data_IF_335827748240
#
_entry.id   IF_335827748240
#
_cell.length_a   1.000
_cell.length_b   1.000
_cell.length_c   1.000
_cell.angle_alpha   90.00
_cell.angle_beta   90.00
_cell.angle_gamma   90.00
#
_symmetry.space_group_name_H-M   'P 1'
#
loop_
_entity.id
_entity.type
_entity.pdbx_description
1 polymer ?
#
# COMPACT_ATOMS: atom_id res chain seq x y z
N UNK A 1 -77.88 28.08 17.52
CA UNK A 1 -76.95 28.31 18.44
C UNK A 1 -76.09 28.18 19.18
N UNK A 2 -76.72 26.36 19.41
CA UNK A 2 -75.60 25.52 20.18
C UNK A 2 -74.65 25.31 19.08
N UNK A 3 -74.77 24.79 17.79
CA UNK A 3 -74.31 24.26 17.13
C UNK A 3 -73.54 24.81 15.99
N UNK A 4 -73.66 26.17 16.31
CA UNK A 4 -73.07 27.73 15.92
C UNK A 4 -71.87 27.79 16.26
N UNK A 5 -71.73 27.87 17.67
CA UNK A 5 -70.59 27.99 18.46
C UNK A 5 -69.87 27.13 19.03
N UNK A 6 -70.22 25.60 18.14
CA UNK A 6 -68.60 24.72 18.62
C UNK A 6 -68.05 24.82 17.18
N UNK A 7 -68.77 24.90 16.13
CA UNK A 7 -68.17 24.92 14.93
C UNK A 7 -67.05 26.08 14.83
N UNK A 8 -67.42 27.43 15.29
CA UNK A 8 -66.69 28.66 15.29
C UNK A 8 -65.05 27.84 16.93
N UNK A 9 -65.15 27.05 17.63
CA UNK A 9 -64.16 26.59 18.29
C UNK A 9 -63.23 25.79 18.11
N UNK A 10 -63.71 25.15 17.16
CA UNK A 10 -63.16 23.40 16.74
C UNK A 10 -61.80 23.80 15.88
N UNK A 11 -62.00 24.80 15.50
CA UNK A 11 -60.53 25.29 14.50
C UNK A 11 -58.78 25.65 15.80
N UNK A 12 -59.61 26.05 16.89
CA UNK A 12 -59.17 26.95 17.94
C UNK A 12 -58.75 25.45 18.47
N UNK A 13 -59.64 24.50 18.88
CA UNK A 13 -59.30 23.28 19.73
C UNK A 13 -57.91 22.46 19.05
N UNK A 14 -58.31 22.32 17.56
CA UNK A 14 -57.83 21.44 16.79
C UNK A 14 -55.82 21.82 16.98
N UNK A 15 -55.86 23.28 16.59
CA UNK A 15 -54.57 24.05 17.01
C UNK A 15 -53.69 24.08 17.81
N UNK A 16 -54.50 24.35 19.13
CA UNK A 16 -53.86 23.76 20.50
C UNK A 16 -53.35 22.49 20.38
N UNK A 17 -54.09 21.46 20.24
CA UNK A 17 -53.31 20.08 19.78
C UNK A 17 -52.45 19.77 18.99
N UNK A 18 -52.48 20.58 18.13
CA UNK A 18 -51.50 20.44 17.02
C UNK A 18 -50.06 21.02 17.39
N UNK A 19 -50.61 22.30 18.07
CA UNK A 19 -49.00 22.53 18.70
C UNK A 19 -48.44 22.19 19.93
N UNK A 20 -49.33 21.07 21.19
CA UNK A 20 -48.63 20.84 21.69
C UNK A 20 -47.97 19.15 21.49
N UNK A 21 -48.76 18.85 20.25
CA UNK A 21 -47.93 17.24 19.40
C UNK A 21 -46.63 18.15 19.17
N UNK A 22 -46.69 18.71 18.30
CA UNK A 22 -45.69 19.49 17.90
C UNK A 22 -44.27 19.92 18.92
N UNK A 23 -44.56 20.59 19.69
CA UNK A 23 -43.97 20.89 21.20
C UNK A 23 -43.09 19.55 22.41
N UNK A 24 -44.20 18.49 21.74
CA UNK A 24 -43.87 17.10 22.83
C UNK A 24 -42.68 16.72 21.82
N UNK A 25 -43.14 16.13 20.35
CA UNK A 25 -41.61 15.54 19.35
C UNK A 25 -40.76 16.52 19.41
N UNK A 26 -40.50 18.09 19.60
CA UNK A 26 -39.20 18.88 19.65
C UNK A 26 -38.97 18.16 21.15
N UNK A 27 -39.16 18.20 22.39
CA UNK A 27 -38.79 18.29 23.36
C UNK A 27 -38.29 16.98 23.24
N UNK A 28 -38.78 15.34 22.81
CA UNK A 28 -38.17 14.01 22.71
C UNK A 28 -36.95 14.18 21.96
N UNK A 29 -36.88 14.71 20.56
CA UNK A 29 -36.03 15.35 19.71
C UNK A 29 -34.93 15.85 20.54
N UNK A 30 -34.63 17.11 21.16
CA UNK A 30 -34.16 17.39 22.04
C UNK A 30 -33.45 16.78 22.92
N UNK A 31 -33.82 15.93 23.81
CA UNK A 31 -33.97 14.93 24.63
C UNK A 31 -32.93 13.49 24.26
N UNK A 32 -33.45 13.30 23.31
CA UNK A 32 -32.34 12.06 22.01
C UNK A 32 -30.88 12.00 21.76
N UNK A 33 -31.12 14.15 21.36
CA UNK A 33 -29.45 14.80 20.73
C UNK A 33 -29.10 14.67 21.99
N UNK A 34 -29.49 15.36 23.70
CA UNK A 34 -28.69 15.55 24.42
C UNK A 34 -28.20 14.32 25.15
N UNK A 35 -28.98 13.11 24.95
CA UNK A 35 -28.41 11.58 25.38
C UNK A 35 -27.52 11.11 24.87
N UNK A 36 -27.76 11.33 23.34
CA UNK A 36 -26.69 11.20 22.18
C UNK A 36 -25.21 11.79 22.52
N UNK A 37 -25.20 13.04 22.44
CA UNK A 37 -24.32 13.53 22.97
C UNK A 37 -23.61 13.34 24.36
N UNK A 38 -24.11 13.43 25.24
CA UNK A 38 -23.94 12.72 26.54
C UNK A 38 -23.30 11.30 26.43
N UNK A 39 -23.63 10.21 25.75
CA UNK A 39 -23.18 9.64 25.19
C UNK A 39 -21.77 9.58 24.66
N UNK A 40 -21.77 10.45 23.55
CA UNK A 40 -20.58 10.61 23.00
C UNK A 40 -19.75 11.62 23.70
N UNK A 41 -20.14 12.53 24.96
CA UNK A 41 -18.94 13.01 25.87
C UNK A 41 -18.54 12.05 26.85
N UNK A 42 -19.02 10.72 26.97
CA UNK A 42 -18.77 9.88 28.16
C UNK A 42 -17.67 8.88 27.83
N UNK A 43 -17.82 8.23 26.05
CA UNK A 43 -17.23 7.35 25.26
C UNK A 43 -16.09 8.57 24.68
N UNK A 44 -15.73 9.55 24.56
CA UNK A 44 -15.10 10.35 24.71
C UNK A 44 -14.06 10.51 26.19
N UNK A 45 -14.62 10.57 27.41
CA UNK A 45 -14.04 11.21 28.58
C UNK A 45 -13.35 9.50 29.09
N UNK A 46 -13.75 8.49 28.55
CA UNK A 46 -13.29 7.01 29.08
C UNK A 46 -12.09 7.00 28.21
N UNK A 47 -12.53 7.27 26.76
CA UNK A 47 -11.08 7.05 26.13
C UNK A 47 -9.59 7.75 26.36
N UNK A 48 -10.29 9.40 26.65
CA UNK A 48 -9.13 10.21 27.08
C UNK A 48 -8.49 9.98 28.49
N UNK A 49 -9.21 8.97 29.34
CA UNK A 49 -8.59 8.67 30.69
C UNK A 49 -7.61 7.53 30.27
N UNK A 50 -8.27 6.43 29.13
CA UNK A 50 -7.17 5.37 29.16
C UNK A 50 -6.06 6.00 28.78
N UNK A 51 -6.04 6.83 28.12
CA UNK A 51 -4.57 7.63 26.97
C UNK A 51 -4.16 7.71 27.65
N UNK A 52 -4.01 8.66 29.24
CA UNK A 52 -3.73 9.30 30.19
C UNK A 52 -3.19 8.53 30.93
N UNK A 53 -3.33 6.98 31.15
CA UNK A 53 -2.30 6.23 31.84
C UNK A 53 -1.34 5.82 31.02
N UNK A 54 -1.30 5.93 29.19
CA UNK A 54 -0.05 5.72 28.57
C UNK A 54 1.04 6.75 28.09
N UNK A 55 0.33 7.59 28.24
CA UNK A 55 0.89 8.98 27.57
C UNK A 55 1.84 9.45 29.12
N UNK A 56 2.63 9.26 29.71
CA UNK A 56 3.83 10.16 30.39
C UNK A 56 4.64 10.92 29.63
N UNK A 57 3.95 12.22 28.69
CA UNK A 57 4.76 13.11 28.05
C UNK A 57 4.03 13.48 26.85
N UNK A 58 3.64 14.97 27.13
CA UNK A 58 3.43 16.15 26.05
C UNK A 58 2.62 15.90 25.05
N UNK A 59 1.41 15.38 25.33
CA UNK A 59 0.03 15.31 24.41
C UNK A 59 -0.52 16.38 24.83
N UNK A 60 -1.45 17.54 23.65
CA UNK A 60 -2.23 18.22 24.07
C UNK A 60 -3.54 17.60 23.97
N UNK A 61 -4.27 18.10 24.79
CA UNK A 61 -5.86 17.95 25.29
C UNK A 61 -6.69 17.70 23.49
N UNK A 62 -7.33 16.24 23.06
CA UNK A 62 -7.71 16.36 22.12
C UNK A 62 -6.67 15.92 20.96
N UNK A 63 -5.34 15.52 20.55
CA UNK A 63 -4.97 14.78 20.17
C UNK A 63 -5.21 13.34 19.92
N UNK A 64 -5.46 12.90 18.97
CA UNK A 64 -5.88 11.62 18.77
C UNK A 64 -4.48 11.15 18.11
N UNK A 65 -3.96 9.55 19.10
CA UNK A 65 -2.68 8.74 18.57
C UNK A 65 -3.23 7.77 18.22
N UNK A 66 -2.23 6.99 17.54
CA UNK A 66 -2.38 5.14 17.09
C UNK A 66 -2.02 4.40 18.40
N UNK A 67 -2.56 3.82 18.36
CA UNK A 67 -2.41 2.53 19.78
C UNK A 67 -2.54 1.56 18.78
N UNK A 68 -1.22 0.78 19.03
CA UNK A 68 -1.06 -0.28 18.50
C UNK A 68 -1.83 -1.41 19.31
N UNK A 69 -2.41 -2.35 18.19
CA UNK A 69 -3.31 -3.42 18.62
C UNK A 69 -2.77 -4.30 19.63
N UNK A 70 -1.99 -4.77 19.64
CA UNK A 70 -0.46 -5.35 19.91
C UNK A 70 -0.08 -5.40 21.27
N UNK A 71 -1.00 -3.74 21.96
CA UNK A 71 -0.99 -3.86 23.14
C UNK A 71 -1.84 -4.15 23.82
N UNK A 72 -2.85 -5.29 23.41
CA UNK A 72 -4.50 -5.69 23.81
C UNK A 72 -3.61 -7.19 23.91
N UNK A 73 -4.04 -7.76 24.77
CA UNK A 73 -4.15 -9.17 25.11
C UNK A 73 -4.72 -9.85 24.22
N UNK A 74 -6.05 -9.91 23.83
CA UNK A 74 -7.34 -10.43 23.64
C UNK A 74 -7.77 -9.64 22.06
N UNK A 75 -6.95 -9.80 20.50
CA UNK A 75 -7.27 -9.00 19.47
C UNK A 75 -9.08 -8.82 19.18
N UNK A 76 -10.04 -9.65 19.60
CA UNK A 76 -11.41 -8.94 19.89
C UNK A 76 -11.86 -7.87 20.23
N UNK A 77 -10.83 -7.64 21.57
CA UNK A 77 -10.65 -6.29 22.01
C UNK A 77 -10.74 -4.83 21.44
N UNK A 78 -9.38 -4.82 20.64
CA UNK A 78 -8.80 -3.89 19.84
C UNK A 78 -10.23 -3.94 18.45
N UNK A 79 -10.40 -4.83 18.52
CA UNK A 79 -11.93 -4.65 17.55
C UNK A 79 -12.48 -4.24 17.86
N UNK A 80 -13.08 -4.73 18.58
CA UNK A 80 -14.00 -3.84 19.52
C UNK A 80 -14.64 -2.26 19.66
N UNK A 81 -13.37 -1.81 19.88
CA UNK A 81 -12.52 -0.84 20.71
C UNK A 81 -12.49 0.56 19.11
N UNK A 82 -11.74 -0.55 18.22
CA UNK A 82 -11.54 0.58 16.75
C UNK A 82 -12.57 -0.03 15.72
N UNK A 83 -13.47 -1.07 15.51
CA UNK A 83 -14.16 -1.27 14.62
C UNK A 83 -15.82 -1.74 14.97
N UNK A 84 -16.51 -1.42 14.12
CA UNK A 84 -17.81 -1.24 14.37
C UNK A 84 -18.45 -3.02 13.46
N UNK A 85 -19.02 -3.44 14.79
CA UNK A 85 -19.18 -4.83 13.97
C UNK A 85 -20.53 -4.97 13.03
N UNK A 86 -20.63 -5.62 11.89
CA UNK A 86 -21.57 -5.63 11.21
C UNK A 86 -22.83 -6.82 11.33
N UNK A 87 -23.91 -6.38 10.87
CA UNK A 87 -24.80 -7.90 11.11
C UNK A 87 -24.67 -8.12 9.48
N UNK A 88 -24.53 -10.03 9.75
CA UNK A 88 -23.93 -10.57 8.58
C UNK A 88 -25.16 -10.43 7.19
N UNK A 89 -26.33 -10.23 7.75
CA UNK A 89 -27.57 -10.30 7.18
C UNK A 89 -27.44 -8.94 6.52
N UNK A 90 -27.01 -7.88 6.89
CA UNK A 90 -27.23 -6.68 6.10
C UNK A 90 -25.93 -6.47 4.95
N UNK A 91 -25.23 -7.65 4.68
CA UNK A 91 -24.18 -7.97 3.55
C UNK A 91 -24.24 -8.82 2.47
N UNK A 92 -24.27 -8.34 1.45
CA UNK A 92 -24.40 -9.25 0.37
C UNK A 92 -22.85 -9.45 -0.92
N UNK A 93 -22.45 -10.40 -0.64
CA UNK A 93 -20.95 -10.86 -1.19
C UNK A 93 -21.77 -11.14 -2.65
N UNK A 94 -20.85 -10.59 -3.54
CA UNK A 94 -21.05 -10.92 -5.20
C UNK A 94 -20.11 -12.05 -5.41
N UNK A 95 -18.92 -11.24 -6.21
CA UNK A 95 -18.29 -11.62 -7.04
C UNK A 95 -16.36 -11.75 -6.47
N UNK A 96 -15.79 -12.68 -6.62
CA UNK A 96 -14.24 -12.94 -6.14
C UNK A 96 -13.75 -12.12 -6.93
N UNK A 97 -12.77 -11.03 -6.55
CA UNK A 97 -12.12 -10.03 -7.30
C UNK A 97 -10.53 -9.89 -7.05
N UNK A 98 -9.99 -11.07 -6.02
CA UNK A 98 -8.68 -11.22 -5.56
C UNK A 98 -8.97 -12.31 -4.47
N UNK A 99 -7.42 -12.99 -4.84
CA UNK A 99 -7.19 -13.46 -2.97
C UNK A 99 -5.76 -12.64 -2.29
N UNK A 100 -6.29 -12.58 -1.08
CA UNK A 100 -5.28 -11.91 -0.28
C UNK A 100 -4.71 -13.11 0.76
N UNK A 101 -3.43 -13.16 1.34
CA UNK A 101 -3.01 -13.67 2.16
C UNK A 101 -4.05 -15.02 3.18
N UNK A 102 -5.45 -14.23 3.96
CA UNK A 102 -6.31 -14.54 5.20
C UNK A 102 -7.22 -15.34 4.05
N UNK A 103 -7.42 -15.35 2.58
CA UNK A 103 -8.55 -15.93 2.53
C UNK A 103 -9.02 -15.07 1.14
N UNK A 104 -10.35 -15.14 0.53
CA UNK A 104 -10.68 -14.30 -0.88
C UNK A 104 -11.02 -12.81 -0.49
N UNK A 105 -10.75 -12.16 -1.48
CA UNK A 105 -11.20 -10.63 -1.74
C UNK A 105 -12.73 -10.68 -2.62
N UNK A 106 -13.42 -9.95 -1.87
CA UNK A 106 -15.10 -9.42 -2.68
C UNK A 106 -15.19 -8.69 -2.80
N UNK A 107 -16.08 -8.40 -4.02
CA UNK A 107 -16.88 -7.24 -4.16
C UNK A 107 -17.99 -7.23 -3.50
N UNK A 108 -18.99 -6.60 -3.01
CA UNK A 108 -20.25 -6.92 -2.60
C UNK A 108 -20.97 -5.45 -1.85
N UNK A 109 -22.42 -5.41 -1.54
CA UNK A 109 -22.98 -4.33 -1.03
C UNK A 109 -23.50 -4.50 0.37
N UNK A 110 -23.40 -3.09 0.79
CA UNK A 110 -23.52 -3.71 3.05
C UNK A 110 -24.28 -2.07 2.10
N UNK A 111 -25.68 -2.70 3.29
CA UNK A 111 -27.33 -2.04 3.87
C UNK A 111 -27.09 -1.81 4.80
N UNK A 112 -26.89 -1.02 5.50
CA UNK A 112 -27.06 -0.81 7.35
C UNK A 112 -28.28 0.25 7.29
N UNK A 113 -28.88 -0.39 8.43
CA UNK A 113 -29.82 0.27 8.94
C UNK A 113 -30.38 1.70 8.96
N UNK A 114 -31.29 1.93 7.99
CA UNK A 114 -31.65 3.79 7.52
C UNK A 114 -30.48 4.03 7.07
N UNK A 115 -29.82 3.87 6.73
CA UNK A 115 -28.37 4.51 5.63
C UNK A 115 -28.79 3.54 4.04
N UNK A 116 -28.08 4.62 2.94
CA UNK A 116 -28.56 3.81 1.58
C UNK A 116 -27.32 2.93 1.27
N UNK A 117 -27.42 1.73 0.51
CA UNK A 117 -26.47 0.69 0.24
C UNK A 117 -25.68 1.22 -0.34
N UNK A 118 -24.52 0.77 0.01
CA UNK A 118 -23.03 1.19 -0.81
C UNK A 118 -22.28 -0.20 -0.91
N UNK A 119 -21.60 0.13 -2.13
CA UNK A 119 -20.56 -0.79 -3.00
C UNK A 119 -19.15 -1.07 -2.01
N UNK A 120 -18.96 -2.25 -1.30
CA UNK A 120 -17.84 -2.37 -0.60
C UNK A 120 -17.03 -3.32 -1.26
N UNK A 121 -15.02 -3.69 -0.50
CA UNK A 121 -14.54 -4.53 -0.55
C UNK A 121 -15.12 -5.50 0.54
N UNK A 122 -14.95 -6.70 0.46
CA UNK A 122 -14.77 -7.50 1.78
C UNK A 122 -13.81 -9.14 1.51
N UNK A 123 -12.89 -9.12 2.05
CA UNK A 123 -12.01 -9.68 2.53
C UNK A 123 -12.64 -11.00 3.74
N UNK A 124 -12.43 -11.73 3.47
CA UNK A 124 -12.95 -13.07 4.03
C UNK A 124 -11.80 -13.91 4.50
N UNK A 125 -11.69 -14.56 6.19
CA UNK A 125 -10.90 -15.38 6.46
C UNK A 125 -11.36 -16.77 6.06
N UNK A 126 -10.42 -17.25 5.53
CA UNK A 126 -10.92 -19.00 5.03
C UNK A 126 -11.31 -20.19 5.99
N UNK A 127 -12.13 -21.10 5.74
CA UNK A 127 -12.27 -22.07 6.93
C UNK A 127 -10.89 -22.97 7.53
N UNK A 128 -10.86 -22.89 8.31
CA UNK A 128 -10.02 -24.01 9.22
C UNK A 128 -8.56 -22.60 9.75
N UNK A 129 -8.60 -21.60 9.94
CA UNK A 129 -7.70 -21.10 10.13
C UNK A 129 -6.82 -21.10 11.45
N UNK A 130 -6.03 -20.78 11.88
CA UNK A 130 -5.26 -21.15 13.10
C UNK A 130 -5.45 -19.83 13.60
N UNK A 131 -5.78 -19.61 15.27
CA UNK A 131 -5.66 -18.18 15.96
C UNK A 131 -5.17 -17.40 15.66
N UNK A 132 -3.81 -17.60 15.47
CA UNK A 132 -2.76 -16.65 14.57
C UNK A 132 -3.18 -16.28 13.90
N UNK A 133 -3.77 -16.57 12.24
CA UNK A 133 -4.29 -16.16 11.46
C UNK A 133 -5.22 -15.04 11.68
N UNK A 134 -6.51 -15.91 12.45
CA UNK A 134 -7.33 -15.20 13.01
C UNK A 134 -7.10 -14.14 13.49
N UNK A 135 -5.98 -13.71 14.19
CA UNK A 135 -5.39 -12.34 15.19
C UNK A 135 -4.74 -11.53 14.25
N UNK A 136 -4.06 -11.93 12.80
CA UNK A 136 -3.48 -11.47 11.99
C UNK A 136 -3.84 -10.71 11.26
N UNK A 137 -5.06 -11.40 10.87
CA UNK A 137 -6.38 -10.82 10.35
C UNK A 137 -6.91 -9.39 10.55
N UNK A 138 -7.68 -10.20 12.03
CA UNK A 138 -8.60 -8.74 13.02
C UNK A 138 -7.46 -7.47 13.03
N UNK A 139 -6.29 -7.77 13.54
CA UNK A 139 -5.08 -6.71 13.66
C UNK A 139 -5.33 -5.53 12.45
N UNK A 140 -5.84 -5.89 11.40
CA UNK A 140 -5.18 -5.56 10.05
C UNK A 140 -6.79 -4.30 10.16
N UNK A 141 -7.69 -4.75 10.71
CA UNK A 141 -8.88 -3.87 10.81
C UNK A 141 -9.08 -3.01 12.34
N UNK A 142 -8.26 -3.72 13.39
CA UNK A 142 -7.82 -2.86 14.36
C UNK A 142 -7.17 -1.45 14.22
N UNK A 143 -6.12 -1.97 13.36
CA UNK A 143 -5.42 -0.42 12.68
C UNK A 143 -6.03 0.37 11.76
N UNK A 144 -6.82 0.19 11.00
CA UNK A 144 -7.37 0.83 9.97
C UNK A 144 -8.92 1.17 10.91
N UNK A 145 -9.39 0.86 11.46
CA UNK A 145 -10.21 1.44 12.45
C UNK A 145 -10.37 2.86 13.19
N UNK A 146 -8.66 2.74 13.65
CA UNK A 146 -8.41 4.31 14.17
C UNK A 146 -8.28 5.16 12.99
N UNK A 147 -8.29 5.33 12.00
CA UNK A 147 -7.99 6.11 10.52
C UNK A 147 -9.00 6.11 10.25
N UNK A 148 -9.46 8.01 9.84
CA UNK A 148 -10.64 8.69 8.77
C UNK A 148 -10.10 9.68 8.38
N UNK A 149 -9.52 8.98 7.26
CA UNK A 149 -9.24 10.33 6.16
C UNK A 149 -9.57 10.17 4.46
N UNK A 150 -9.64 10.81 3.66
CA UNK A 150 -10.04 10.74 2.53
C UNK A 150 -9.23 9.69 1.80
N UNK A 151 -7.98 9.91 2.16
CA UNK A 151 -6.57 9.38 1.19
C UNK A 151 -6.32 8.30 2.06
N UNK A 152 -6.82 7.52 3.18
CA UNK A 152 -6.63 6.46 3.50
C UNK A 152 -8.03 5.96 3.33
N UNK A 153 -7.55 4.07 3.15
CA UNK A 153 -8.89 3.65 2.79
C UNK A 153 -9.69 3.38 4.34
N UNK A 154 -10.95 3.36 3.96
CA UNK A 154 -11.82 3.50 5.25
C UNK A 154 -12.58 1.92 5.27
N UNK A 155 -12.24 2.15 6.66
CA UNK A 155 -13.04 0.48 6.91
C UNK A 155 -14.73 1.24 7.55
N UNK A 156 -15.40 0.47 6.83
CA UNK A 156 -16.82 -0.01 7.17
C UNK A 156 -17.64 -0.34 8.44
N UNK A 157 -16.84 -1.89 8.57
CA UNK A 157 -16.89 -2.11 9.57
C UNK A 157 -16.64 -3.69 9.15
N UNK A 158 -16.70 -4.96 10.52
CA UNK A 158 -16.15 -6.26 10.42
C UNK A 158 -17.21 -6.86 10.89
N UNK A 159 -17.01 -8.49 10.64
CA UNK A 159 -17.95 -9.49 10.88
C UNK A 159 -17.65 -10.37 11.82
N UNK A 160 -17.22 -10.87 12.94
CA UNK A 160 -17.01 -11.22 13.71
C UNK A 160 -17.57 -12.16 14.30
N UNK A 161 -18.98 -12.10 14.58
CA UNK A 161 -19.75 -13.09 15.94
C UNK A 161 -20.52 -14.15 14.62
N UNK A 162 -20.31 -14.16 13.31
CA UNK A 162 -20.85 -15.34 12.41
C UNK A 162 -19.49 -15.60 11.77
N UNK A 163 -19.65 -16.56 10.72
CA UNK A 163 -18.89 -17.11 9.72
C UNK A 163 -19.34 -17.08 8.50
N UNK A 164 -18.55 -16.71 7.61
CA UNK A 164 -16.81 -16.15 7.58
C UNK A 164 -16.85 -14.84 8.41
N UNK A 165 -15.48 -15.27 9.18
CA UNK A 165 -15.13 -13.89 9.36
C UNK A 165 -15.13 -12.49 8.44
N UNK A 166 -15.12 -11.59 8.70
CA UNK A 166 -14.98 -10.39 7.12
C UNK A 166 -14.31 -9.34 7.67
N UNK A 167 -14.06 -8.48 7.19
CA UNK A 167 -13.37 -6.75 7.00
C UNK A 167 -13.78 -6.56 5.58
N UNK A 168 -14.85 -5.07 6.26
CA UNK A 168 -15.53 -4.68 5.12
C UNK A 168 -14.57 -3.11 5.15
N UNK A 169 -14.66 -3.20 3.77
CA UNK A 169 -14.28 -1.20 3.60
C UNK A 169 -14.57 -1.06 2.36
N UNK A 170 -14.75 0.24 2.25
CA UNK A 170 -14.89 0.93 0.65
C UNK A 170 -14.14 0.27 -0.23
N UNK A 171 -15.09 0.59 -1.23
CA UNK A 171 -14.41 -0.31 -2.72
C UNK A 171 -13.93 0.28 -3.54
N UNK A 172 -12.63 0.63 -4.21
CA UNK A 172 -11.67 0.84 -5.04
C UNK A 172 -11.64 -0.03 -6.62
N UNK A 173 -12.54 0.71 -7.37
CA UNK A 173 -13.56 0.01 -8.83
C UNK A 173 -11.90 0.30 -9.46
N UNK A 174 -10.52 0.38 -9.39
CA UNK A 174 -9.47 0.66 -10.61
C UNK A 174 -8.56 -0.73 -9.77
N UNK A 175 -8.53 -1.08 -8.58
CA UNK A 175 -7.78 -2.02 -7.83
C UNK A 175 -6.16 -1.15 -7.30
N UNK A 176 -5.36 -2.14 -7.58
CA UNK A 176 -4.19 -1.33 -6.94
C UNK A 176 -3.23 -0.51 -7.98
N UNK A 177 -2.79 0.61 -7.50
CA UNK A 177 -2.26 1.83 -8.32
C UNK A 177 -1.12 1.30 -9.42
N UNK A 178 0.06 0.71 -8.63
CA UNK A 178 0.61 0.35 -10.04
C UNK A 178 -0.14 -1.01 -11.08
N UNK A 179 -0.96 -1.40 -11.48
CA UNK A 179 -1.06 -2.76 -12.11
C UNK A 179 -2.37 -1.60 -12.42
N UNK A 180 -3.19 -0.36 -12.14
CA UNK A 180 -4.08 0.36 -12.73
C UNK A 180 -3.15 1.35 -14.24
N UNK A 181 -2.03 2.03 -13.73
CA UNK A 181 -1.24 2.21 -14.28
C UNK A 181 -0.39 1.74 -15.51
N UNK A 182 0.25 0.32 -14.95
CA UNK A 182 0.40 -0.24 -16.10
C UNK A 182 -0.51 -0.62 -16.99
N UNK A 183 -1.75 -0.63 -16.92
CA UNK A 183 -3.40 -0.70 -17.77
C UNK A 183 -3.29 0.24 -18.69
N UNK A 184 -3.22 1.41 -18.15
CA UNK A 184 -3.24 2.56 -18.88
C UNK A 184 -1.91 3.65 -18.70
N UNK A 185 -1.10 2.55 -19.30
CA UNK A 185 0.53 2.98 -19.84
C UNK A 185 0.29 4.80 -21.43
N UNK A 186 0.69 5.63 -20.57
CA UNK A 186 0.60 7.20 -21.15
C UNK A 186 -0.88 7.42 -21.56
N UNK A 187 -1.64 6.58 -21.09
CA UNK A 187 -3.30 7.78 -20.92
C UNK A 187 -3.41 9.16 -19.96
N UNK A 188 -2.72 9.44 -19.17
CA UNK A 188 -2.97 10.11 -18.10
C UNK A 188 -2.21 11.37 -18.26
N UNK A 189 -2.74 12.86 -18.13
CA UNK A 189 -1.59 13.84 -18.29
C UNK A 189 -0.68 13.89 -17.51
N UNK A 190 -0.07 14.65 -17.02
CA UNK A 190 1.00 14.94 -15.76
C UNK A 190 0.14 15.26 -14.93
N UNK A 191 -1.12 16.34 -15.09
CA UNK A 191 -1.08 16.76 -13.73
C UNK A 191 -2.54 15.75 -13.15
N UNK A 192 -2.89 14.80 -13.72
CA UNK A 192 -3.36 13.79 -13.00
C UNK A 192 -2.52 12.61 -12.09
N UNK A 193 -1.55 12.56 -12.75
CA UNK A 193 -0.57 12.23 -11.89
C UNK A 193 0.12 12.36 -10.56
N UNK A 194 0.32 14.00 -10.49
CA UNK A 194 0.46 14.56 -9.77
C UNK A 194 -0.87 14.88 -8.27
N UNK A 195 -2.33 14.92 -9.29
CA UNK A 195 -3.20 15.32 -8.34
C UNK A 195 -3.30 13.42 -7.39
N UNK A 196 -3.14 12.33 -7.95
CA UNK A 196 -2.41 11.01 -7.51
C UNK A 196 -1.63 11.16 -6.00
N UNK A 197 -0.44 11.26 -6.45
CA UNK A 197 0.67 11.58 -5.85
C UNK A 197 0.31 12.60 -4.58
N UNK A 198 -0.21 13.95 -4.86
CA UNK A 198 -1.09 14.78 -3.71
C UNK A 198 -1.91 14.11 -2.64
N UNK A 199 -2.61 13.12 -3.46
CA UNK A 199 -3.63 12.36 -2.49
C UNK A 199 -2.82 11.45 -1.81
N UNK A 200 -1.99 10.71 -2.42
CA UNK A 200 -0.98 9.91 -1.19
C UNK A 200 0.11 10.63 -0.32
N UNK A 201 0.52 11.54 -0.74
CA UNK A 201 1.22 12.23 0.59
C UNK A 201 -0.11 12.71 1.56
N UNK A 202 -0.80 13.33 0.92
CA UNK A 202 -1.95 13.59 2.21
C UNK A 202 -1.99 12.42 3.53
N UNK A 203 -2.49 11.43 3.03
CA UNK A 203 -2.95 9.95 3.67
C UNK A 203 -1.77 9.75 4.39
N UNK A 204 -0.47 9.62 3.90
CA UNK A 204 0.70 10.01 4.29
C UNK A 204 1.04 10.91 5.45
N UNK A 205 0.75 12.22 5.19
CA UNK A 205 0.73 12.97 6.44
C UNK A 205 -0.25 12.63 7.55
N UNK A 206 -1.41 12.59 7.21
CA UNK A 206 -2.52 12.03 8.18
C UNK A 206 -1.71 10.58 9.42
N UNK A 207 -1.26 9.96 8.41
CA UNK A 207 -0.73 8.35 9.19
C UNK A 207 0.27 9.04 10.05
N UNK A 208 1.52 10.02 9.61
CA UNK A 208 2.67 10.66 10.37
C UNK A 208 2.03 11.59 11.51
N UNK A 209 0.84 12.48 11.33
CA UNK A 209 0.88 12.97 12.45
C UNK A 209 0.12 12.18 13.41
N UNK A 210 -1.01 10.85 12.93
CA UNK A 210 -1.04 9.94 13.84
C UNK A 210 -0.50 9.23 14.71
N UNK A 211 0.87 9.23 14.97
CA UNK A 211 2.37 8.59 14.89
C UNK A 211 2.49 7.47 14.87
N UNK A 212 1.92 7.00 13.46
CA UNK A 212 2.14 6.05 12.88
C UNK A 212 2.71 5.88 11.41
N UNK A 213 3.76 4.85 11.40
CA UNK A 213 4.56 4.51 10.34
C UNK A 213 4.13 2.80 9.61
N UNK A 214 3.85 3.14 8.42
CA UNK A 214 3.44 2.22 7.32
C UNK A 214 4.43 1.14 7.12
N UNK A 215 5.46 1.63 7.11
CA UNK A 215 6.55 0.78 6.51
C UNK A 215 6.59 -0.12 5.34
N UNK A 216 5.51 -0.38 4.52
CA UNK A 216 5.40 -0.92 3.70
C UNK A 216 4.39 0.33 2.44
N UNK A 217 4.62 1.44 2.17
CA UNK A 217 4.51 2.18 1.25
C UNK A 217 5.27 1.96 -0.20
N UNK A 218 4.50 1.16 -1.12
CA UNK A 218 4.58 1.27 -2.25
C UNK A 218 3.16 1.37 -3.05
N UNK A 219 3.30 1.19 -4.72
CA UNK A 219 2.01 1.54 -5.30
C UNK A 219 1.16 0.50 -5.37
N UNK A 220 1.74 -0.79 -5.14
CA UNK A 220 1.05 -2.03 -5.24
C UNK A 220 -0.26 -1.84 -3.89
N UNK A 221 0.03 -0.77 -2.72
CA UNK A 221 -0.48 -0.87 -1.63
C UNK A 221 -1.61 0.18 -1.35
N UNK A 222 -1.14 1.09 -2.67
CA UNK A 222 -2.38 2.46 -2.80
C UNK A 222 -3.57 1.95 -3.54
N UNK A 223 -4.36 2.16 -3.56
CA UNK A 223 -5.19 1.22 -3.89
C UNK A 223 -6.54 2.90 -4.87
N UNK A 224 -7.16 3.01 -5.94
CA UNK A 224 -7.86 3.53 -6.69
C UNK A 224 -8.85 3.63 -6.87
N UNK A 225 -9.84 4.36 -7.08
CA UNK A 225 -11.05 4.09 -7.31
C UNK A 225 -11.54 5.21 -8.64
N UNK A 226 -12.70 4.73 -9.06
CA UNK A 226 -13.78 5.78 -10.26
C UNK A 226 -13.11 6.63 -10.47
N UNK A 227 -13.17 7.79 -9.78
CA UNK A 227 -12.85 8.86 -9.83
C UNK A 227 -11.48 9.23 -9.64
N UNK A 228 -10.22 8.33 -9.85
CA UNK A 228 -8.90 8.63 -9.73
C UNK A 228 -8.47 8.92 -8.07
N UNK A 229 -9.08 8.72 -7.13
CA UNK A 229 -8.55 8.97 -5.96
C UNK A 229 -8.11 8.32 -5.30
N UNK A 230 -6.42 8.41 -5.04
CA UNK A 230 -5.71 7.23 -4.80
C UNK A 230 -5.63 7.51 -2.94
N UNK A 231 -5.60 5.99 -2.37
CA UNK A 231 -6.28 5.64 -0.94
C UNK A 231 -4.88 4.57 -0.08
N UNK A 232 -4.04 5.32 0.97
CA UNK A 232 -3.08 4.19 1.03
C UNK A 232 -3.80 3.01 1.73
N UNK A 233 -3.38 1.72 1.99
CA UNK A 233 -4.17 0.80 2.01
C UNK A 233 -3.03 -0.39 2.52
N UNK A 234 -3.60 -1.51 3.44
CA UNK A 234 -2.43 -2.49 3.43
C UNK A 234 -1.50 -2.27 5.05
N UNK A 235 -2.10 -2.42 6.18
CA UNK A 235 -1.58 -2.35 7.10
C UNK A 235 -1.57 -3.36 8.01
N UNK A 236 -1.58 -4.74 7.24
CA UNK A 236 -1.09 -6.00 7.57
C UNK A 236 0.33 -6.26 8.43
N UNK A 237 1.17 -5.84 7.24
CA UNK A 237 2.86 -5.99 7.39
C UNK A 237 3.52 -5.01 8.41
N UNK A 238 2.82 -3.99 8.78
CA UNK A 238 3.68 -2.97 9.79
C UNK A 238 4.51 -3.35 10.71
N UNK A 239 4.62 -4.52 11.23
CA UNK A 239 5.38 -5.48 12.59
C UNK A 239 6.51 -6.20 11.55
N UNK A 240 6.18 -6.91 10.95
CA UNK A 240 6.84 -8.03 10.36
C UNK A 240 8.46 -7.51 9.34
N UNK A 241 9.31 -7.20 10.54
CA UNK A 241 10.75 -7.22 10.01
C UNK A 241 10.91 -8.52 10.75
N UNK A 242 10.55 -9.69 9.87
CA UNK A 242 10.81 -11.00 10.34
C UNK A 242 12.65 -10.89 10.46
N UNK A 243 13.28 -10.93 10.89
CA UNK A 243 14.37 -11.02 10.95
C UNK A 243 14.91 -12.24 9.96
N UNK A 244 14.13 -12.59 8.83
CA UNK A 244 14.44 -13.90 8.50
C UNK A 244 15.69 -13.29 7.58
N UNK A 245 17.01 -12.82 7.48
CA UNK A 245 18.38 -12.66 7.43
C UNK A 245 18.94 -13.93 6.70
N UNK A 246 17.83 -14.83 6.37
CA UNK A 246 18.17 -16.29 5.45
C UNK A 246 17.58 -16.22 4.30
N UNK A 247 17.33 -15.37 3.39
CA UNK A 247 17.66 -15.25 2.30
C UNK A 247 18.25 -13.57 1.51
N UNK A 248 19.36 -13.23 1.78
CA UNK A 248 19.24 -12.06 0.87
C UNK A 248 19.58 -12.74 -0.30
N UNK A 249 18.24 -12.60 -1.22
CA UNK A 249 18.67 -12.74 -2.64
C UNK A 249 19.40 -11.74 -3.19
N UNK A 250 20.44 -11.93 -4.55
CA UNK A 250 21.48 -11.31 -4.86
C UNK A 250 20.73 -9.92 -5.33
N UNK A 251 19.28 -9.71 -5.52
CA UNK A 251 18.90 -8.37 -6.17
C UNK A 251 18.85 -7.34 -5.09
N UNK A 252 18.16 -7.72 -3.64
CA UNK A 252 18.00 -7.25 -2.60
C UNK A 252 19.59 -6.56 -2.11
N UNK A 253 20.56 -7.45 -1.78
CA UNK A 253 21.58 -6.99 -1.40
C UNK A 253 21.99 -5.79 -2.60
N UNK A 254 22.30 -6.53 -3.78
CA UNK A 254 22.86 -5.02 -5.07
C UNK A 254 21.93 -4.02 -4.61
N UNK A 255 20.77 -4.29 -4.58
CA UNK A 255 20.10 -2.54 -4.40
C UNK A 255 20.33 -2.00 -2.98
N UNK A 256 20.54 -2.53 -2.07
CA UNK A 256 21.15 -2.29 -0.87
C UNK A 256 22.56 -1.23 -1.03
N UNK A 257 23.70 -2.13 -1.54
CA UNK A 257 25.08 -1.32 -2.20
C UNK A 257 24.84 -0.33 -2.82
N UNK A 258 23.89 -0.58 -3.68
CA UNK A 258 23.76 0.70 -4.92
C UNK A 258 23.41 1.96 -3.77
N UNK A 259 22.06 1.72 -2.87
CA UNK A 259 21.60 3.25 -2.17
C UNK A 259 22.67 3.06 -1.38
N UNK A 260 23.60 3.01 -0.89
CA UNK A 260 24.80 2.33 0.59
C UNK A 260 25.81 3.83 -0.46
N UNK A 261 25.80 3.61 -1.57
CA UNK A 261 27.15 4.04 -2.94
C UNK A 261 26.47 5.75 -3.77
N UNK A 262 25.39 6.12 -2.88
CA UNK A 262 25.03 7.04 -3.31
C UNK A 262 23.89 6.92 -5.00
N UNK A 263 24.03 5.68 -5.05
CA UNK A 263 22.85 5.50 -6.60
C UNK A 263 21.17 6.30 -6.33
N UNK A 264 20.90 6.85 -7.22
CA UNK A 264 19.44 7.19 -7.45
C UNK A 264 18.89 6.47 -9.04
N UNK A 265 17.51 6.54 -8.80
CA UNK A 265 16.85 5.79 -9.85
C UNK A 265 16.81 7.49 -11.15
N UNK A 266 17.28 7.14 -11.79
CA UNK A 266 17.21 8.05 -13.08
C UNK A 266 15.70 8.75 -13.46
N UNK A 267 15.75 10.05 -13.68
CA UNK A 267 14.31 10.38 -14.44
C UNK A 267 13.39 9.28 -15.05
N UNK A 268 12.12 8.90 -15.00
CA UNK A 268 11.58 8.63 -15.74
C UNK A 268 11.07 9.60 -16.78
N UNK A 269 10.78 8.34 -18.21
CA UNK A 269 10.48 9.38 -19.13
C UNK A 269 9.53 10.35 -19.36
N UNK A 270 9.91 11.66 -19.56
CA UNK A 270 8.53 13.15 -19.72
C UNK A 270 8.70 13.44 -17.86
N UNK A 271 9.27 12.87 -17.52
CA UNK A 271 9.43 13.08 -16.25
C UNK A 271 9.43 14.66 -15.82
N UNK A 272 8.69 15.73 -15.04
CA UNK A 272 8.86 16.88 -15.08
C UNK A 272 9.96 16.76 -13.87
N UNK A 273 11.25 18.28 -13.94
CA UNK A 273 12.39 18.43 -13.24
C UNK A 273 11.74 18.67 -12.08
N UNK A 274 10.85 19.56 -11.43
CA UNK A 274 10.08 19.91 -10.25
C UNK A 274 9.78 18.69 -9.68
N UNK A 275 9.36 17.33 -10.51
CA UNK A 275 8.99 16.01 -9.86
C UNK A 275 10.14 15.38 -9.19
N UNK A 276 11.28 14.70 -10.51
CA UNK A 276 12.42 14.62 -10.19
C UNK A 276 12.74 14.78 -8.91
N UNK A 277 13.22 16.49 -9.06
CA UNK A 277 14.15 17.01 -7.83
C UNK A 277 13.25 16.55 -6.35
N UNK A 278 11.75 16.21 -6.60
CA UNK A 278 11.19 15.92 -5.40
C UNK A 278 11.43 14.63 -5.07
N UNK A 279 11.63 13.69 -6.04
CA UNK A 279 12.05 11.96 -5.42
C UNK A 279 12.96 12.38 -5.21
N UNK A 280 14.06 13.22 -5.23
CA UNK A 280 15.95 12.97 -4.60
C UNK A 280 15.62 13.67 -3.32
N UNK A 281 14.94 15.16 -3.01
CA UNK A 281 15.03 15.21 -1.60
C UNK A 281 14.09 13.78 -0.50
N UNK A 282 12.98 13.69 -1.74
CA UNK A 282 12.64 12.14 -0.87
C UNK A 282 14.23 11.50 -0.14
N UNK A 283 14.92 11.10 -1.14
CA UNK A 283 16.06 9.90 -0.94
C UNK A 283 17.60 10.59 -0.14
N UNK A 284 17.24 11.61 0.06
CA UNK A 284 18.25 12.35 0.89
C UNK A 284 18.61 11.28 1.91
N UNK A 285 19.94 10.91 1.82
CA UNK A 285 21.03 9.64 2.72
C UNK A 285 20.33 10.29 4.03
N UNK A 286 20.65 11.31 4.70
CA UNK A 286 20.44 11.71 6.00
C UNK A 286 18.74 12.09 6.21
N UNK A 287 18.34 11.29 7.13
CA UNK A 287 16.77 11.20 6.93
C UNK A 287 16.15 12.90 7.69
N UNK A 288 17.18 13.68 7.80
CA UNK A 288 16.66 14.81 8.94
C UNK A 288 16.62 15.72 7.28
N UNK A 289 17.02 15.52 6.34
CA UNK A 289 17.39 16.23 5.24
C UNK A 289 15.56 16.08 4.31
N UNK A 290 15.47 15.12 4.55
CA UNK A 290 14.47 14.37 3.96
C UNK A 290 12.97 15.69 4.11
N UNK A 291 12.22 15.71 3.31
CA UNK A 291 10.79 16.79 3.49
C UNK A 291 10.01 15.75 4.18
N UNK A 292 9.51 16.82 5.07
CA UNK A 292 8.10 16.07 6.09
C UNK A 292 6.81 15.85 5.11
N UNK A 293 5.89 14.81 4.92
CA UNK A 293 4.65 14.79 4.49
C UNK A 293 4.12 15.88 4.30
N UNK A 294 3.87 17.01 5.20
CA UNK A 294 3.42 18.15 5.14
C UNK A 294 4.27 19.55 3.70
N UNK A 295 5.09 19.13 4.10
CA UNK A 295 6.19 19.78 2.67
C UNK A 295 5.94 19.17 1.79
N UNK A 296 6.14 18.09 1.34
CA UNK A 296 5.24 17.05 0.48
C UNK A 296 3.74 17.55 -0.40
N UNK A 297 3.23 17.22 0.43
CA UNK A 297 1.47 18.43 0.04
C UNK A 297 2.10 19.47 -0.39
N UNK A 298 2.71 19.89 0.31
CA UNK A 298 2.53 21.71 0.31
C UNK A 298 3.28 22.32 -1.28
N UNK A 299 4.51 21.08 -1.37
CA UNK A 299 5.30 21.18 -2.82
C UNK A 299 4.11 20.69 -3.84
N UNK A 300 3.35 19.72 -3.82
CA UNK A 300 2.41 18.89 -4.82
C UNK A 300 1.33 20.04 -4.85
N UNK A 301 0.64 20.75 -4.14
CA UNK A 301 -0.63 21.57 -4.63
C UNK A 301 0.17 22.92 -5.05
N UNK A 302 1.63 23.26 -4.56
CA UNK A 302 2.05 24.79 -5.51
C UNK A 302 2.30 24.06 -7.17
N UNK A 303 3.01 23.06 -7.38
CA UNK A 303 2.49 22.33 -8.67
C UNK A 303 1.07 22.50 -9.40
N UNK A 304 0.34 22.05 -8.88
CA UNK A 304 -1.04 21.65 -9.38
C UNK A 304 -1.84 23.00 -9.48
N UNK A 305 -1.62 23.93 -8.74
CA UNK A 305 -2.14 25.59 -8.65
C UNK A 305 -1.45 26.03 -9.99
N UNK A 306 0.06 25.90 -10.65
CA UNK A 306 0.58 26.32 -11.39
C UNK A 306 1.77 24.93 -12.58
N UNK A 307 0.30 24.74 -12.91
CA UNK A 307 0.86 23.62 -14.71
C UNK A 307 1.93 24.31 -14.92
N UNK A 308 2.40 25.40 -15.52
CA UNK A 308 3.03 25.16 -16.21
C UNK A 308 4.45 25.42 -15.55
N UNK A 309 4.41 25.04 -14.29
CA UNK A 309 6.14 24.33 -13.80
C UNK A 309 6.04 23.32 -13.97
N UNK A 310 5.09 22.30 -14.62
CA UNK A 310 5.58 21.15 -14.98
C UNK A 310 6.18 21.14 -16.67
N UNK A 311 6.19 22.15 -17.07
CA UNK A 311 6.58 22.05 -18.37
C UNK A 311 8.24 21.70 -18.86
N UNK A 312 9.02 22.28 -17.91
CA UNK A 312 10.24 21.69 -17.73
C UNK A 312 10.61 20.20 -17.35
N UNK A 313 11.12 19.68 -18.71
CA UNK A 313 11.29 17.87 -18.51
C UNK A 313 12.81 18.09 -18.41
N UNK A 314 13.30 16.84 -17.57
CA UNK A 314 14.36 16.51 -17.07
C UNK A 314 15.14 15.90 -18.22
N UNK A 315 16.20 16.26 -18.65
CA UNK A 315 17.16 15.56 -19.70
C UNK A 315 17.37 14.26 -19.50
N UNK A 316 17.45 13.68 -20.30
CA UNK A 316 18.04 12.13 -20.03
C UNK A 316 19.04 12.29 -20.00
N UNK A 317 20.11 12.21 -19.05
CA UNK A 317 21.37 11.82 -19.49
C UNK A 317 22.10 10.49 -19.91
N UNK A 318 22.49 11.52 -21.18
CA UNK A 318 23.20 9.82 -22.29
C UNK A 318 24.38 9.50 -21.46
N UNK A 319 24.62 9.57 -20.55
CA UNK A 319 25.92 9.40 -19.92
C UNK A 319 26.30 8.37 -18.54
N UNK A 320 25.09 7.86 -18.01
CA UNK A 320 25.07 7.06 -16.72
C UNK A 320 25.02 5.42 -17.67
N UNK A 321 25.78 4.66 -17.40
CA UNK A 321 25.11 3.29 -17.80
C UNK A 321 25.12 3.03 -16.50
N UNK A 322 23.69 2.28 -16.29
CA UNK A 322 23.22 1.92 -15.35
C UNK A 322 22.78 0.47 -14.61
N UNK A 323 24.14 0.36 -13.63
CA UNK A 323 24.31 -1.53 -13.91
C UNK A 323 22.85 -1.73 -13.08
N UNK A 324 21.91 -1.16 -12.43
CA UNK A 324 20.93 -1.64 -11.82
C UNK A 324 19.61 -1.69 -12.33
N UNK A 325 19.32 -1.00 -14.29
CA UNK A 325 18.09 -0.87 -14.95
C UNK A 325 18.80 -1.81 -16.11
N UNK A 326 19.98 -2.04 -16.69
CA UNK A 326 20.58 -2.62 -17.49
C UNK A 326 20.06 -3.87 -17.29
N UNK A 327 19.56 -4.75 -17.73
CA UNK A 327 18.40 -5.82 -18.27
C UNK A 327 18.60 -5.46 -19.63
N UNK A 328 20.14 -4.70 -20.61
CA UNK A 328 20.26 -5.31 -21.83
C UNK A 328 21.37 -6.88 -20.85
N UNK A 329 20.95 -7.96 -21.56
CA UNK A 329 21.07 -9.45 -21.33
C UNK A 329 22.98 -8.55 -21.84
N UNK A 330 23.64 -8.81 -20.53
CA UNK A 330 25.21 -8.87 -21.19
C UNK A 330 25.75 -9.38 -22.72
N UNK A 331 25.37 -8.42 -23.41
CA UNK A 331 26.13 -8.66 -24.81
C UNK A 331 26.94 -9.84 -25.18
N UNK A 332 26.52 -11.16 -24.91
CA UNK A 332 27.98 -12.00 -24.93
C UNK A 332 28.56 -11.88 -26.42
N UNK A 333 28.49 -11.08 -27.70
CA UNK A 333 28.95 -10.81 -28.48
C UNK A 333 30.08 -9.66 -28.17
N UNK A 334 30.48 -8.88 -27.31
CA UNK A 334 30.71 -7.62 -26.30
C UNK A 334 32.41 -8.37 -25.72
N UNK A 335 32.41 -9.68 -25.11
CA UNK A 335 33.60 -10.32 -24.64
C UNK A 335 34.33 -10.86 -25.52
N UNK A 336 35.21 -10.61 -26.12
CA UNK A 336 36.71 -11.35 -26.36
C UNK A 336 36.91 -12.73 -26.08
N UNK A 337 36.83 -12.73 -24.75
CA UNK A 337 37.70 -14.13 -23.85
C UNK A 337 36.30 -14.40 -22.33
N UNK A 338 36.90 -15.68 -22.67
CA UNK A 338 36.48 -16.19 -21.40
C UNK A 338 36.83 -15.66 -20.02
N UNK A 339 37.77 -15.29 -19.83
CA UNK A 339 38.66 -14.74 -18.87
C UNK A 339 37.67 -13.36 -18.72
N UNK A 340 37.33 -12.72 -19.80
CA UNK A 340 36.77 -11.09 -19.84
C UNK A 340 35.29 -11.50 -18.62
N UNK A 341 34.46 -12.60 -20.07
CA UNK A 341 33.29 -13.02 -19.19
C UNK A 341 33.53 -13.46 -17.73
N UNK A 342 34.08 -13.91 -17.15
CA UNK A 342 34.31 -14.62 -15.58
C UNK A 342 34.61 -13.18 -14.62
N UNK A 343 35.23 -12.61 -15.39
CA UNK A 343 35.36 -10.96 -14.86
C UNK A 343 34.10 -10.46 -14.43
N UNK A 344 32.96 -9.84 -15.56
CA UNK A 344 32.00 -9.65 -15.49
C UNK A 344 30.86 -10.33 -14.84
N UNK A 345 30.91 -11.48 -14.44
CA UNK A 345 30.14 -12.11 -13.76
C UNK A 345 30.47 -12.60 -12.39
N UNK A 346 31.98 -11.81 -12.35
CA UNK A 346 32.60 -11.24 -10.82
C UNK A 346 33.03 -13.05 -10.35
N UNK A 347 33.35 -13.97 -11.04
CA UNK A 347 33.76 -15.34 -10.90
C UNK A 347 35.51 -14.95 -11.83
N UNK A 348 36.25 -14.50 -11.99
CA UNK A 348 37.28 -13.94 -12.22
C UNK A 348 38.19 -14.81 -11.40
N UNK A 349 38.36 -15.32 -10.36
CA UNK A 349 39.28 -15.96 -9.46
C UNK A 349 38.81 -17.64 -10.08
N UNK A 350 38.28 -17.70 -11.37
CA UNK A 350 38.33 -19.08 -11.99
C UNK A 350 39.01 -19.29 -13.27
N UNK A 351 40.08 -18.22 -13.56
CA UNK A 351 39.60 -18.04 -14.56
C UNK A 351 41.02 -19.13 -15.47
N UNK A 352 42.18 -19.30 -14.57
CA UNK A 352 43.08 -19.94 -14.59
C UNK A 352 42.74 -21.48 -15.07
N UNK A 353 41.50 -21.47 -14.06
CA UNK A 353 41.04 -23.29 -13.81
C UNK A 353 40.36 -23.59 -14.85
N UNK A 354 39.48 -22.55 -15.26
CA UNK A 354 38.71 -22.72 -17.28
C UNK A 354 39.94 -22.63 -17.90
N UNK A 355 40.88 -22.20 -17.99
CA UNK A 355 41.83 -22.25 -18.58
C UNK A 355 42.76 -23.76 -18.99
N UNK A 356 43.23 -24.37 -18.10
CA UNK A 356 43.41 -25.51 -17.81
C UNK A 356 43.35 -26.67 -17.77
N UNK A 357 41.64 -26.46 -17.63
CA UNK A 357 40.57 -27.82 -18.70
C UNK A 357 40.03 -27.78 -19.89
N UNK A 358 40.89 -26.41 -20.39
CA UNK A 358 40.28 -26.06 -21.86
C UNK A 358 38.99 -25.14 -22.31
N UNK A 359 38.69 -25.05 -21.35
CA UNK A 359 37.44 -23.77 -21.53
C UNK A 359 37.63 -22.33 -21.86
N UNK A 360 38.61 -22.63 -23.36
CA UNK A 360 39.12 -20.99 -23.59
C UNK A 360 38.18 -20.69 -24.71
N UNK A 361 37.46 -21.07 -25.21
CA UNK A 361 36.44 -20.29 -26.13
C UNK A 361 34.94 -20.37 -25.84
N UNK A 362 34.05 -19.68 -26.41
CA UNK A 362 32.99 -19.70 -26.01
C UNK A 362 31.72 -20.93 -25.80
N UNK A 363 32.62 -21.20 -27.50
CA UNK A 363 31.65 -22.62 -27.82
C UNK A 363 32.00 -23.85 -26.78
N UNK A 364 33.15 -24.42 -26.30
CA UNK A 364 33.45 -24.74 -25.61
C UNK A 364 32.63 -24.80 -24.40
N UNK A 365 32.47 -23.50 -23.64
CA UNK A 365 31.75 -23.11 -22.17
C UNK A 365 30.37 -22.94 -22.75
N UNK A 366 29.83 -23.03 -23.81
CA UNK A 366 28.53 -22.99 -23.79
C UNK A 366 28.07 -24.22 -23.82
N UNK A 367 28.88 -25.14 -23.92
CA UNK A 367 28.26 -26.54 -23.86
C UNK A 367 28.61 -27.46 -22.38
N UNK A 368 28.89 -26.58 -21.47
CA UNK A 368 29.57 -26.64 -19.85
C UNK A 368 28.40 -27.55 -19.41
N UNK A 369 28.32 -29.03 -18.63
CA UNK A 369 27.88 -29.31 -17.77
C UNK A 369 27.67 -28.71 -16.01
N UNK A 370 26.88 -29.11 -15.23
CA UNK A 370 26.85 -29.24 -13.87
C UNK A 370 28.21 -29.91 -13.15
N UNK A 371 28.49 -31.20 -14.21
CA UNK A 371 29.81 -31.53 -13.75
C UNK A 371 31.29 -31.32 -14.19
N UNK A 372 31.10 -30.54 -15.59
CA UNK A 372 31.89 -29.42 -15.97
C UNK A 372 32.50 -28.57 -15.12
N UNK A 373 32.03 -28.00 -14.07
CA UNK A 373 31.91 -26.36 -13.82
C UNK A 373 32.60 -27.82 -12.26
N UNK A 374 31.95 -28.50 -11.75
CA UNK A 374 32.86 -29.42 -10.91
C UNK A 374 34.21 -29.46 -10.97
N UNK A 375 34.33 -30.23 -12.21
CA UNK A 375 35.76 -30.99 -12.37
C UNK A 375 37.08 -29.41 -12.93
N UNK A 376 36.20 -28.32 -13.25
CA UNK A 376 37.12 -27.11 -13.09
C UNK A 376 37.56 -26.38 -11.67
N UNK A 377 36.87 -27.07 -10.73
CA UNK A 377 37.17 -26.49 -9.12
C UNK A 377 36.13 -25.46 -8.29
N UNK A 378 35.03 -25.60 -9.37
CA UNK A 378 33.63 -24.92 -8.44
C UNK A 378 33.29 -25.28 -7.23
N UNK A 379 33.26 -25.49 -6.19
CA UNK A 379 32.98 -26.44 -5.06
C UNK A 379 31.59 -26.04 -4.51
N UNK A 380 31.58 -24.75 -4.86
CA UNK A 380 30.60 -23.59 -3.76
C UNK A 380 29.39 -23.70 -4.69
N UNK A 381 28.14 -23.72 -4.21
CA UNK A 381 26.93 -24.19 -4.83
C UNK A 381 26.46 -22.74 -5.59
N UNK A 382 26.52 -21.63 -4.88
CA UNK A 382 25.99 -20.74 -5.23
C UNK A 382 27.02 -19.86 -6.43
N UNK A 383 28.21 -20.28 -6.60
CA UNK A 383 29.11 -19.83 -7.62
C UNK A 383 28.82 -20.84 -8.99
N UNK A 384 28.93 -22.49 -8.55
CA UNK A 384 27.77 -23.24 -9.83
C UNK A 384 26.59 -22.30 -10.36
N UNK A 385 25.75 -22.22 -9.51
CA UNK A 385 24.57 -21.37 -10.12
C UNK A 385 24.44 -20.38 -10.77
N UNK A 386 25.54 -19.82 -10.43
CA UNK A 386 26.11 -18.38 -11.07
C UNK A 386 26.25 -18.45 -12.34
N UNK A 387 27.89 -19.74 -12.56
CA UNK A 387 28.13 -19.71 -13.68
C UNK A 387 26.97 -20.66 -14.70
N UNK A 388 26.38 -21.53 -14.15
CA UNK A 388 25.44 -22.05 -14.92
C UNK A 388 24.26 -21.12 -15.69
N UNK A 389 23.70 -20.33 -14.85
CA UNK A 389 22.52 -19.50 -15.20
C UNK A 389 23.49 -18.59 -16.44
N UNK A 390 24.92 -17.89 -16.13
CA UNK A 390 25.06 -17.17 -17.28
C UNK A 390 25.41 -18.04 -18.26
N UNK A 391 25.97 -19.34 -18.39
CA UNK A 391 25.90 -20.50 -19.83
C UNK A 391 24.38 -20.55 -20.29
N UNK A 392 23.25 -20.96 -19.79
CA UNK A 392 22.12 -20.65 -20.32
C UNK A 392 21.55 -19.53 -20.66
N UNK A 393 21.86 -18.69 -20.53
CA UNK A 393 21.84 -17.13 -21.01
C UNK A 393 22.48 -16.98 -22.23
N UNK A 394 23.68 -17.36 -22.02
CA UNK A 394 24.79 -16.82 -23.56
C UNK A 394 24.24 -18.36 -24.14
N UNK A 395 23.74 -19.59 -24.53
CA UNK A 395 23.26 -19.96 -25.70
C UNK A 395 21.96 -19.45 -26.19
N UNK A 396 20.76 -19.22 -24.88
CA UNK A 396 19.77 -18.25 -25.55
C UNK A 396 19.90 -17.32 -26.52
N UNK A 397 21.20 -16.40 -26.18
CA UNK A 397 21.51 -15.52 -27.15
C UNK A 397 22.10 -16.00 -28.24
N UNK A 398 23.25 -16.93 -28.23
CA UNK A 398 23.56 -17.52 -30.06
C UNK A 398 22.92 -18.43 -30.37
N UNK A 399 21.79 -18.62 -30.22
CA UNK A 399 20.51 -19.74 -30.59
C UNK A 399 19.57 -18.58 -31.30
N UNK A 400 19.52 -17.30 -31.10
CA UNK A 400 19.07 -16.26 -31.83
C UNK A 400 19.59 -15.55 -32.59
N UNK A 401 20.72 -15.22 -33.08
CA UNK A 401 21.94 -15.02 -34.28
C UNK A 401 21.67 -16.26 -35.34
N UNK A 402 21.82 -17.21 -34.97
CA UNK A 402 21.87 -18.29 -36.07
C UNK A 402 20.56 -18.53 -36.98
N UNK A 403 19.09 -18.15 -36.09
CA UNK A 403 18.08 -17.46 -36.98
C UNK A 403 17.51 -17.06 -37.66
N UNK A 404 18.41 -16.03 -38.02
CA UNK A 404 18.47 -14.78 -38.68
C UNK A 404 19.36 -15.07 -39.67
N UNK A 405 20.23 -16.22 -40.59
CA UNK A 405 20.44 -16.57 -41.38
C UNK A 405 20.38 -17.17 -42.14
N UNK A 406 19.53 -17.92 -41.85
CA UNK A 406 18.40 -19.18 -42.57
C UNK A 406 17.13 -18.73 -43.70
#
# INVERSE_FOLDING_TARGET
>A
EYQSSLQEKLPLIIGSAAAGLVFIIAVVVILIVCNRRRGFERADLEYTDKLQHYTSGHVTPGMKIYIDPFTYEDPNEAVREFAKEIDISTVKIEQVIGAGEFGEVCSGHLKLPGKREIFVAIKTLKSGYTEKQRRDFLSEASIMGQFDHPNVIHLEGVVTKSNPVMIITEFMENGSLDSFLRQNDGQFTVIQLVGMLRGIAAGMKYLADMSYVHRDLAARNILVNSNLVCKVSDFGLSRFLEDDTSDPTYTSALVINAIEQDYRLPPPMDCPTALHQLMLDCWQKDRNNRPKFGQTVNTLDKLIRNPNSLKAVTPLTSGVTLPLLDRTVPDFSSFNTVAEWLEAIKMGQYKDNFSNEGFTSFDHVSQMTSEDILRVGVTLAGHQKKILNSIQMMQAQMNQIQSVEV
#
